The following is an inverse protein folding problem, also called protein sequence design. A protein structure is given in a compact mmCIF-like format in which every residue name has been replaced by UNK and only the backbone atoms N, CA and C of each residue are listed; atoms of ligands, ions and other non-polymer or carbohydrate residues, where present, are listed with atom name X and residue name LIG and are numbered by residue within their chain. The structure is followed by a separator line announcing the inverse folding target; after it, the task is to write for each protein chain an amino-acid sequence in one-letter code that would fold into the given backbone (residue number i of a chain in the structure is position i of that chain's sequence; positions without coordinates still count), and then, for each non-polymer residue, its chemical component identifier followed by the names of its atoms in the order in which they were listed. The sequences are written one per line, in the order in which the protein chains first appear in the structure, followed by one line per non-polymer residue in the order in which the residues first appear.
data_IF_295669603534
#
_entry.id   IF_295669603534
#
_cell.length_a   1.000
_cell.length_b   1.000
_cell.length_c   1.000
_cell.angle_alpha   90.00
_cell.angle_beta   90.00
_cell.angle_gamma   90.00
#
_symmetry.space_group_name_H-M   'P 1'
#
loop_
_entity.id
_entity.type
_entity.pdbx_description
1 polymer ?
#
# COMPACT_ATOMS: atom_id res chain seq x y z
N UNK A 1 1.13 28.58 10.88
CA UNK A 1 1.76 29.13 10.28
C UNK A 1 2.84 28.05 9.47
N UNK A 2 3.54 27.24 9.66
CA UNK A 2 4.13 26.30 8.91
C UNK A 2 3.32 25.25 7.92
N UNK A 3 2.15 25.28 7.55
CA UNK A 3 1.51 25.54 6.38
C UNK A 3 1.67 25.88 5.68
N UNK A 4 1.53 26.98 5.90
CA UNK A 4 1.37 28.20 4.68
C UNK A 4 2.86 28.18 4.01
N UNK A 5 3.90 27.92 5.11
CA UNK A 5 5.20 28.00 4.53
C UNK A 5 5.95 26.75 3.16
N UNK A 6 4.94 25.48 3.79
CA UNK A 6 4.69 24.39 3.23
C UNK A 6 4.40 24.69 1.67
N UNK A 7 2.95 25.41 2.22
CA UNK A 7 2.46 25.49 0.96
C UNK A 7 3.08 26.41 -0.26
N UNK A 8 3.82 27.36 0.05
CA UNK A 8 5.02 28.50 -0.63
C UNK A 8 5.94 27.38 -1.26
N UNK A 9 6.89 26.25 -0.73
CA UNK A 9 6.86 25.88 -0.94
C UNK A 9 6.57 24.68 -2.27
N UNK A 10 5.95 24.29 -1.95
CA UNK A 10 5.53 23.46 -2.58
C UNK A 10 5.44 24.03 -3.92
N UNK A 11 4.74 25.75 -4.30
CA UNK A 11 4.57 25.86 -5.21
C UNK A 11 5.98 26.35 -6.36
N UNK A 12 6.71 25.89 -5.58
CA UNK A 12 7.99 26.08 -6.47
C UNK A 12 9.12 24.53 -6.55
N UNK A 13 8.29 23.38 -5.61
CA UNK A 13 9.06 22.27 -6.25
C UNK A 13 8.24 21.31 -5.77
N UNK A 14 8.05 20.40 -6.81
CA UNK A 14 7.29 19.15 -6.62
C UNK A 14 8.30 17.87 -5.77
N UNK A 15 7.23 17.50 -5.08
CA UNK A 15 7.86 16.33 -4.30
C UNK A 15 7.00 14.98 -4.60
N UNK A 16 7.44 14.67 -5.39
CA UNK A 16 6.94 13.15 -5.52
C UNK A 16 7.45 11.78 -4.89
N UNK A 17 8.26 12.05 -3.59
CA UNK A 17 8.06 11.48 -2.84
C UNK A 17 8.24 11.65 -1.16
N UNK A 18 7.08 11.26 -0.70
CA UNK A 18 6.94 11.20 1.19
C UNK A 18 6.72 9.95 2.02
N UNK A 19 7.66 10.18 2.78
CA UNK A 19 7.71 9.23 3.85
C UNK A 19 7.68 9.63 5.28
N UNK A 20 6.28 9.08 5.79
CA UNK A 20 5.88 9.50 7.00
C UNK A 20 6.46 8.40 8.22
N UNK A 21 7.42 8.76 8.96
CA UNK A 21 7.78 7.77 10.27
C UNK A 21 7.25 7.57 11.73
N UNK A 22 5.72 8.20 11.28
CA UNK A 22 5.17 8.27 12.93
C UNK A 22 4.31 7.26 12.68
N UNK A 23 4.26 6.74 13.79
CA UNK A 23 3.00 6.14 14.20
C UNK A 23 1.51 6.85 13.80
N UNK A 24 0.85 6.11 13.01
CA UNK A 24 -0.72 6.54 12.78
C UNK A 24 -0.48 7.45 11.69
N UNK A 25 0.19 6.84 11.01
CA UNK A 25 1.13 8.06 9.20
C UNK A 25 -0.05 8.18 8.59
N UNK A 26 -1.30 7.64 8.48
CA UNK A 26 -2.22 7.45 7.74
C UNK A 26 -3.18 8.96 7.55
N UNK A 27 -3.45 9.36 9.20
CA UNK A 27 -4.32 11.01 9.15
C UNK A 27 -3.57 12.05 8.74
N UNK A 28 -2.04 11.39 8.79
CA UNK A 28 -0.92 12.68 8.07
C UNK A 28 -0.87 12.84 7.17
N UNK A 29 -1.22 10.99 6.28
CA UNK A 29 -0.33 11.28 4.82
C UNK A 29 -1.87 11.75 4.16
N UNK A 30 -3.34 11.60 4.52
CA UNK A 30 -4.62 12.28 3.78
C UNK A 30 -4.24 13.45 4.15
N UNK A 31 -4.14 14.00 5.20
CA UNK A 31 -3.94 15.83 5.01
C UNK A 31 -2.78 16.36 3.95
N UNK A 32 -2.07 15.76 3.81
CA UNK A 32 -0.37 15.67 2.97
C UNK A 32 -0.69 15.84 1.93
N UNK A 33 -2.01 14.83 1.14
CA UNK A 33 -2.32 14.52 0.21
C UNK A 33 -3.08 15.73 -1.01
N UNK A 34 -3.75 16.73 -0.36
CA UNK A 34 -3.77 17.81 -1.05
C UNK A 34 -3.22 18.64 -1.40
N UNK A 35 -1.65 18.42 -0.59
CA UNK A 35 -0.57 19.77 -0.78
C UNK A 35 0.03 18.99 -2.36
N UNK A 36 0.58 17.75 -2.10
CA UNK A 36 1.22 16.85 -3.06
C UNK A 36 0.15 16.16 -4.23
N UNK A 37 0.32 17.07 -5.38
CA UNK A 37 -0.88 16.56 -5.89
C UNK A 37 0.07 15.80 -6.89
N UNK A 38 1.19 15.73 -7.56
CA UNK A 38 2.50 15.24 -8.06
C UNK A 38 2.68 14.05 -7.01
N UNK A 39 2.58 13.63 -6.04
CA UNK A 39 3.01 12.53 -5.44
C UNK A 39 2.78 11.08 -6.18
N UNK A 40 3.88 10.35 -6.31
CA UNK A 40 3.88 9.17 -6.98
C UNK A 40 4.36 7.84 -5.99
N UNK A 41 5.16 8.42 -4.97
CA UNK A 41 5.86 7.91 -3.86
C UNK A 41 4.88 8.05 -2.50
N UNK A 42 4.39 7.12 -1.89
CA UNK A 42 4.33 6.95 -0.12
C UNK A 42 4.65 6.06 0.75
N UNK A 43 5.27 6.83 1.13
CA UNK A 43 6.05 5.50 2.14
C UNK A 43 5.01 5.85 3.51
N UNK A 44 4.56 5.05 4.65
CA UNK A 44 4.14 4.99 5.55
C UNK A 44 4.69 3.74 6.26
N UNK A 45 4.66 4.28 7.95
CA UNK A 45 5.26 3.45 9.00
C UNK A 45 4.23 2.10 9.39
N UNK A 46 2.87 2.69 9.74
CA UNK A 46 2.24 2.04 10.21
C UNK A 46 0.54 2.38 9.70
N UNK A 47 -0.28 1.75 9.46
CA UNK A 47 -1.57 1.44 9.65
C UNK A 47 -2.65 1.26 10.75
N UNK A 48 -3.11 2.29 11.47
CA UNK A 48 -3.96 2.39 13.15
C UNK A 48 -4.41 1.00 12.82
N UNK A 49 -4.64 -0.02 13.99
CA UNK A 49 -5.39 -0.88 14.40
C UNK A 49 -6.35 -0.89 15.17
N UNK A 50 -7.69 -0.58 14.50
CA UNK A 50 -8.78 -0.54 15.07
C UNK A 50 -9.11 0.41 16.58
N UNK A 51 -10.63 0.82 15.80
CA UNK A 51 -11.35 1.84 16.77
C UNK A 51 -10.82 3.49 16.72
N UNK A 52 -10.09 3.71 15.74
CA UNK A 52 -9.35 4.74 15.25
C UNK A 52 -9.34 5.04 14.32
N UNK A 53 -9.84 4.37 13.09
CA UNK A 53 -9.49 3.92 11.42
C UNK A 53 -10.76 5.01 10.96
N UNK A 54 -11.93 5.26 11.69
CA UNK A 54 -12.79 6.11 11.29
C UNK A 54 -12.36 7.55 10.54
N UNK A 55 -12.18 7.64 8.86
CA UNK A 55 -12.02 8.74 8.62
C UNK A 55 -13.07 9.74 9.26
N UNK A 56 -12.42 11.18 9.91
CA UNK A 56 -13.71 12.24 9.89
C UNK A 56 -13.93 12.21 8.44
N UNK A 57 -15.75 12.87 8.90
CA UNK A 57 -16.28 13.61 7.14
C UNK A 57 -14.97 14.19 5.93
N UNK A 58 -14.37 15.42 6.90
CA UNK A 58 -13.72 16.23 5.89
C UNK A 58 -12.22 15.05 5.60
N UNK A 59 -11.72 14.34 6.31
CA UNK A 59 -10.54 13.09 5.37
C UNK A 59 -11.49 12.44 4.49
N UNK A 60 -12.92 11.84 5.09
CA UNK A 60 -13.70 11.30 3.73
C UNK A 60 -13.40 11.66 2.24
N UNK A 61 -13.86 13.23 2.71
CA UNK A 61 -14.03 14.11 1.41
C UNK A 61 -12.67 14.47 0.85
N UNK A 62 -11.72 14.81 1.67
CA UNK A 62 -10.28 14.99 0.94
C UNK A 62 -10.13 13.30 0.39
N UNK A 63 -9.90 12.54 0.51
CA UNK A 63 -9.45 10.70 0.21
C UNK A 63 -10.38 10.94 -1.10
N UNK A 64 -11.77 11.10 -1.09
CA UNK A 64 -12.96 11.11 -2.11
C UNK A 64 -12.44 12.12 -3.09
N UNK A 65 -12.18 13.09 -3.35
CA UNK A 65 -11.37 13.46 -4.02
C UNK A 65 -10.22 13.68 -4.91
N UNK A 66 -9.31 12.97 -3.63
CA UNK A 66 -7.95 12.95 -4.24
C UNK A 66 -8.01 11.60 -5.31
N UNK A 67 -9.09 10.74 -4.99
CA UNK A 67 -8.88 9.32 -5.59
C UNK A 67 -9.24 9.74 -7.11
N UNK A 68 -9.94 10.37 -7.87
CA UNK A 68 -9.58 10.72 -9.68
C UNK A 68 -8.23 11.49 -9.82
N UNK A 69 -7.36 11.94 -9.25
CA UNK A 69 -6.57 12.47 -9.78
C UNK A 69 -5.39 12.28 -8.92
N UNK A 70 -5.22 11.19 -7.98
CA UNK A 70 -4.20 10.88 -7.39
C UNK A 70 -3.01 10.00 -7.98
N UNK A 71 -1.56 10.17 -8.11
CA UNK A 71 -0.42 9.74 -8.79
C UNK A 71 0.09 9.05 -8.18
N UNK A 72 -0.38 8.43 -7.25
CA UNK A 72 0.27 7.42 -6.07
C UNK A 72 0.39 6.32 -6.98
N UNK A 73 1.65 5.72 -6.87
CA UNK A 73 2.15 4.13 -7.74
C UNK A 73 2.52 3.69 -7.61
N UNK A 74 3.48 3.78 -6.10
CA UNK A 74 4.02 2.66 -5.44
C UNK A 74 3.76 3.39 -3.53
N UNK A 75 3.56 2.18 -3.17
CA UNK A 75 3.26 2.42 -1.49
C UNK A 75 4.39 1.48 -1.07
N UNK A 76 4.42 1.99 0.13
CA UNK A 76 5.68 1.15 1.21
C UNK A 76 5.28 0.99 2.55
N UNK A 77 5.19 0.23 3.05
CA UNK A 77 4.15 0.26 4.12
C UNK A 77 5.30 -0.80 4.86
N UNK A 78 5.70 -0.28 5.84
CA UNK A 78 6.81 -0.65 7.57
C UNK A 78 6.35 -2.10 7.85
N UNK A 79 5.14 -1.71 8.19
CA UNK A 79 4.61 -2.47 9.40
C UNK A 79 2.66 -2.85 8.96
N UNK A 80 2.53 -3.78 9.08
CA UNK A 80 0.85 -4.43 8.38
C UNK A 80 0.49 -4.97 9.95
N UNK A 81 -0.62 -4.41 10.70
CA UNK A 81 -0.96 -5.46 12.00
C UNK A 81 -2.33 -5.94 11.63
N UNK A 82 -3.29 -5.19 10.84
CA UNK A 82 -3.95 -5.74 10.45
C UNK A 82 -4.94 -6.15 8.62
N UNK A 83 -5.43 -6.81 8.87
CA UNK A 83 -5.66 -7.41 7.15
C UNK A 83 -6.55 -6.43 6.40
N UNK A 84 -7.34 -5.62 7.69
CA UNK A 84 -7.97 -4.12 7.51
C UNK A 84 -7.70 -2.84 6.69
N UNK A 85 -6.34 -3.39 6.85
CA UNK A 85 -5.37 -2.02 6.67
C UNK A 85 -5.03 -1.86 5.06
N UNK A 86 -5.58 -3.14 4.37
CA UNK A 86 -5.54 -3.24 2.91
C UNK A 86 -6.57 -2.42 2.34
N UNK A 87 -7.62 -2.51 2.74
CA UNK A 87 -8.68 -1.76 2.33
C UNK A 87 -8.24 -0.01 2.38
N UNK A 88 -7.59 0.69 3.57
CA UNK A 88 -7.83 1.88 3.68
C UNK A 88 -6.35 2.12 2.54
N UNK A 89 -5.29 1.24 2.27
CA UNK A 89 -4.54 1.94 1.11
C UNK A 89 -4.96 1.81 -0.03
N UNK A 90 -5.89 0.41 -0.65
CA UNK A 90 -6.62 0.76 -1.52
C UNK A 90 -7.58 1.97 -2.10
N UNK A 91 -8.78 2.04 -0.80
CA UNK A 91 -8.98 3.56 -0.73
C UNK A 91 -8.66 4.99 -0.36
N UNK A 92 -7.28 4.96 -0.12
CA UNK A 92 -6.40 6.13 -0.19
C UNK A 92 -5.73 6.03 -1.20
N UNK A 93 -4.78 5.08 -1.89
CA UNK A 93 -4.32 4.95 -3.39
C UNK A 93 -4.57 4.18 -4.27
N UNK A 94 -5.72 4.68 -5.16
CA UNK A 94 -6.72 3.55 -5.98
C UNK A 94 -6.06 2.99 -7.09
N UNK A 95 -4.79 4.01 -7.80
CA UNK A 95 -4.35 4.27 -8.38
C UNK A 95 -2.86 3.11 -8.51
N UNK A 96 -2.73 3.04 -6.95
CA UNK A 96 -1.15 2.12 -6.98
C UNK A 96 -1.26 0.79 -7.73
N UNK A 97 -0.20 0.58 -8.05
CA UNK A 97 0.07 -0.30 -8.97
C UNK A 97 1.22 -1.27 -8.39
N UNK A 98 2.34 -1.01 -7.37
CA UNK A 98 3.13 -1.37 -6.48
C UNK A 98 2.99 -1.09 -5.21
N UNK A 99 2.97 -2.35 -4.46
CA UNK A 99 3.10 -2.19 -2.41
C UNK A 99 4.16 -3.22 -2.10
N UNK A 100 4.91 -2.63 -1.50
CA UNK A 100 5.90 -3.28 -0.59
C UNK A 100 5.67 -3.46 0.83
N UNK A 101 5.57 -4.26 1.51
CA UNK A 101 5.05 -4.07 3.26
C UNK A 101 6.51 -5.09 3.47
N UNK A 102 7.01 -4.58 4.56
CA UNK A 102 8.39 -4.83 5.45
C UNK A 102 8.09 -6.05 6.60
N UNK A 103 7.09 -5.67 7.18
CA UNK A 103 6.69 -6.74 8.38
C UNK A 103 5.33 -6.68 8.17
N UNK A 104 5.19 -8.32 8.98
CA UNK A 104 3.83 -8.77 9.15
C UNK A 104 3.79 -9.61 10.23
N UNK A 105 3.04 -9.35 11.19
CA UNK A 105 2.89 -9.34 12.52
C UNK A 105 1.87 -10.61 12.07
N UNK A 106 1.32 -11.16 11.15
CA UNK A 106 0.36 -12.22 10.85
C UNK A 106 1.26 -12.78 9.55
N UNK A 107 0.88 -14.13 9.62
CA UNK A 107 1.43 -15.44 8.75
C UNK A 107 1.34 -14.82 7.37
N UNK A 108 2.61 -14.52 6.79
CA UNK A 108 2.81 -14.14 5.35
C UNK A 108 2.11 -14.69 4.31
N UNK A 109 1.75 -16.23 4.31
CA UNK A 109 1.18 -17.22 3.35
C UNK A 109 -0.57 -16.34 3.49
N UNK A 110 -1.20 -16.42 4.49
CA UNK A 110 -2.10 -15.74 4.82
C UNK A 110 -2.39 -14.39 4.33
N UNK A 111 -1.66 -13.61 4.78
CA UNK A 111 -1.71 -12.04 4.21
C UNK A 111 -1.72 -11.94 2.34
N UNK A 112 -1.10 -12.84 2.38
CA UNK A 112 -0.53 -13.22 0.59
C UNK A 112 -2.21 -13.33 0.16
N UNK A 113 -2.42 -14.74 1.29
CA UNK A 113 -4.20 -15.09 0.35
C UNK A 113 -5.36 -13.78 0.55
N UNK A 114 -4.91 -13.59 1.30
CA UNK A 114 -6.37 -12.40 1.86
C UNK A 114 -6.33 -10.92 0.58
N UNK A 115 -5.04 -10.94 0.93
CA UNK A 115 -4.90 -9.54 -0.55
C UNK A 115 -5.11 -10.06 -1.96
N UNK A 116 -4.82 -11.19 -2.26
CA UNK A 116 -4.83 -11.90 -3.54
C UNK A 116 -6.75 -12.07 -3.78
N UNK A 117 -7.43 -12.76 -2.95
CA UNK A 117 -8.63 -12.26 -2.89
C UNK A 117 -9.10 -11.10 -2.72
N UNK A 118 -8.92 -10.21 -2.01
CA UNK A 118 -9.93 -8.70 -2.15
C UNK A 118 -9.00 -8.17 -3.36
N UNK A 119 -7.81 -8.28 -4.27
CA UNK A 119 -7.58 -8.20 -5.38
C UNK A 119 -8.69 -8.87 -6.86
N UNK A 120 -8.43 -9.88 -6.42
CA UNK A 120 -9.53 -10.96 -7.39
C UNK A 120 -11.09 -10.39 -6.90
N UNK A 121 -11.72 -9.77 -6.09
CA UNK A 121 -13.13 -10.17 -5.80
C UNK A 121 -13.46 -8.57 -6.41
N UNK A 122 -12.30 -7.33 -5.88
CA UNK A 122 -12.93 -6.13 -6.45
C UNK A 122 -11.57 -5.76 -7.50
N UNK A 123 -12.09 -6.10 -8.86
CA UNK A 123 -11.63 -6.24 -9.88
C UNK A 123 -11.59 -4.80 -10.36
N UNK A 124 -12.28 -3.25 -10.32
CA UNK A 124 -12.47 -2.51 -10.36
C UNK A 124 -11.89 -1.49 -9.65
N UNK A 125 -11.17 -2.15 -8.26
CA UNK A 125 -11.10 -1.16 -7.26
C UNK A 125 -9.56 -0.89 -7.28
N UNK A 126 -8.70 -1.77 -7.59
CA UNK A 126 -7.41 -1.68 -7.33
C UNK A 126 -6.50 -2.13 -8.48
N UNK A 127 -5.61 -1.08 -8.91
CA UNK A 127 -4.64 -1.60 -9.80
C UNK A 127 -2.84 -1.92 -9.65
N UNK A 128 -3.52 -2.42 -8.73
CA UNK A 128 -2.26 -3.41 -8.27
C UNK A 128 -1.39 -4.16 -9.19
N UNK A 129 -0.49 -4.05 -9.64
CA UNK A 129 0.11 -5.40 -10.46
C UNK A 129 1.53 -6.15 -9.87
N UNK A 130 2.36 -5.49 -8.58
CA UNK A 130 3.06 -6.12 -8.00
C UNK A 130 2.89 -5.96 -6.86
N UNK A 131 3.16 -7.07 -5.78
CA UNK A 131 3.29 -6.86 -4.12
C UNK A 131 4.94 -7.07 -4.25
N UNK A 132 5.12 -6.87 -3.41
CA UNK A 132 6.36 -7.07 -2.46
C UNK A 132 7.03 -7.01 -0.96
N UNK A 133 7.09 -8.62 -0.59
CA UNK A 133 7.31 -8.42 1.32
C UNK A 133 8.98 -8.41 0.95
N UNK A 134 9.47 -8.16 2.46
CA UNK A 134 10.64 -7.96 2.98
C UNK A 134 10.57 -9.67 3.79
N UNK A 135 11.14 -10.72 3.50
CA UNK A 135 11.54 -12.15 3.70
C UNK A 135 12.70 -12.11 4.97
N UNK A 136 12.64 -12.38 6.10
CA UNK A 136 14.24 -12.71 7.15
C UNK A 136 14.90 -13.73 6.82
N UNK A 137 14.28 -14.65 5.76
CA UNK A 137 15.42 -15.73 5.47
C UNK A 137 15.21 -16.38 3.94
N UNK A 138 16.41 -16.56 3.59
CA UNK A 138 15.99 -17.14 2.21
C UNK A 138 15.44 -18.79 2.36
N UNK A 139 13.93 -18.94 1.88
CA UNK A 139 13.44 -19.94 2.19
C UNK A 139 12.53 -20.34 0.73
N UNK A 140 13.15 -21.25 -0.16
CA UNK A 140 12.13 -21.30 -1.26
C UNK A 140 11.25 -21.95 -1.28
N UNK A 141 10.90 -22.60 0.28
CA UNK A 141 9.64 -23.38 0.70
C UNK A 141 8.43 -22.18 0.41
N UNK A 142 8.84 -20.81 1.42
CA UNK A 142 7.68 -19.93 1.35
C UNK A 142 7.34 -19.50 -0.58
N UNK A 143 8.21 -19.39 -1.33
CA UNK A 143 8.19 -19.55 -2.64
C UNK A 143 7.04 -20.71 -3.44
N UNK A 144 7.52 -21.71 -2.91
CA UNK A 144 6.77 -23.02 -3.60
C UNK A 144 5.20 -22.94 -3.02
N UNK A 145 4.94 -22.52 -1.59
CA UNK A 145 3.63 -22.25 -0.96
C UNK A 145 3.28 -21.35 -1.43
N UNK A 146 3.32 -20.09 -1.81
CA UNK A 146 2.95 -19.64 -2.12
C UNK A 146 2.19 -19.83 -4.17
N UNK A 147 3.28 -20.36 -4.55
CA UNK A 147 2.73 -20.73 -6.15
C UNK A 147 1.79 -21.47 -5.84
N UNK A 148 1.82 -22.66 -4.72
CA UNK A 148 0.68 -24.16 -4.90
C UNK A 148 -0.64 -22.87 -4.31
N UNK A 149 -0.55 -22.25 -3.26
CA UNK A 149 -1.71 -21.72 -3.12
C UNK A 149 -2.25 -20.49 -4.18
N UNK A 150 -1.34 -19.95 -4.93
CA UNK A 150 -2.00 -19.25 -6.14
C UNK A 150 -3.14 -20.13 -6.85
N UNK A 151 -2.12 -21.04 -7.81
CA UNK A 151 -2.30 -22.14 -8.79
C UNK A 151 -4.22 -22.65 -8.01
N UNK A 152 -3.71 -23.22 -6.82
CA UNK A 152 -5.01 -24.51 -6.30
C UNK A 152 -6.23 -23.29 -5.92
N UNK A 153 -5.96 -22.23 -5.48
CA UNK A 153 -6.93 -21.00 -5.11
C UNK A 153 -7.49 -20.30 -6.65
N UNK A 154 -6.85 -20.50 -7.37
CA UNK A 154 -6.97 -19.54 -8.78
C UNK A 154 -6.90 -18.52 -8.61
N UNK A 155 -6.07 -17.62 -7.71
CA UNK A 155 -5.91 -16.14 -7.29
C UNK A 155 -5.79 -15.27 -8.36
N UNK A 156 -4.63 -16.08 -9.28
CA UNK A 156 -3.74 -14.54 -10.65
C UNK A 156 -3.72 -15.44 -11.78
N UNK A 157 -3.54 -14.81 -12.47
CA UNK A 157 -3.52 -15.14 -13.96
C UNK A 157 -1.84 -14.47 -14.07
N UNK A 158 -0.78 -15.49 -15.12
CA UNK A 158 -0.44 -14.96 -15.61
C UNK A 158 0.83 -13.87 -14.44
N UNK A 159 0.92 -14.75 -13.29
CA UNK A 159 2.03 -14.06 -12.44
C UNK A 159 3.42 -14.84 -12.51
N UNK A 160 4.62 -13.79 -11.87
CA UNK A 160 5.67 -14.62 -11.81
C UNK A 160 6.13 -14.22 -10.12
N UNK A 161 6.52 -15.29 -9.56
CA UNK A 161 7.50 -14.87 -8.55
C UNK A 161 9.07 -14.69 -8.64
N UNK A 162 9.57 -13.75 -8.11
CA UNK A 162 11.01 -13.63 -7.96
C UNK A 162 11.43 -13.47 -6.19
N UNK A 163 12.72 -14.60 -6.38
CA UNK A 163 13.30 -13.83 -4.87
C UNK A 163 14.62 -13.06 -5.12
N UNK A 164 14.55 -11.98 -4.50
CA UNK A 164 15.84 -11.15 -4.37
C UNK A 164 16.31 -10.46 -3.45
N UNK A 165 17.37 -11.16 -3.09
CA UNK A 165 18.05 -10.97 -1.83
C UNK A 165 17.15 -11.34 -0.57
N UNK A 166 16.70 -10.32 0.20
CA UNK A 166 15.58 -10.67 1.56
C UNK A 166 13.96 -10.30 0.69
N UNK A 167 13.92 -9.94 -0.53
CA UNK A 167 12.79 -10.10 -0.71
C UNK A 167 11.97 -11.02 -2.06
N UNK A 168 10.65 -10.87 -1.74
CA UNK A 168 10.15 -12.15 -2.57
C UNK A 168 9.31 -11.10 -3.26
N UNK A 169 8.89 -10.58 -4.65
CA UNK A 169 8.38 -9.81 -5.49
C UNK A 169 7.10 -11.06 -6.18
N UNK A 170 5.85 -10.59 -6.22
CA UNK A 170 5.11 -11.46 -7.29
C UNK A 170 4.42 -9.83 -7.84
N UNK A 171 4.58 -10.47 -9.06
CA UNK A 171 4.24 -9.67 -10.39
C UNK A 171 2.86 -10.10 -11.05
N UNK A 172 1.99 -9.67 -11.63
CA UNK A 172 0.95 -9.79 -13.07
C UNK A 172 0.37 -8.85 -13.74
N UNK A 173 -0.12 -9.02 -14.83
CA UNK A 173 -0.45 -8.61 -16.07
C UNK A 173 -1.94 -8.07 -16.18
#
# INVERSE_FOLDING_TARGET
MIFEQIKRVLTITQIYHLSIIEEHSIHLAIQLMNLLPDLITLKIHSIPSDETTTFTFEEFCTVAAFKSYSKIAKVYIEEINDINDLDYISLLCPHMKFLQVKRFNINIQFCLRTFLKVIYNNNDICSIRSLCFDVSTMDDEIIQNFDIMIRSEKLLFNYTIKHVYNKIYLQWK
#
